data_IF_091291830327
#
_entry.id   IF_091291830327
#
_cell.length_a   1.000
_cell.length_b   1.000
_cell.length_c   1.000
_cell.angle_alpha   90.00
_cell.angle_beta   90.00
_cell.angle_gamma   90.00
#
_symmetry.space_group_name_H-M   'P 1'
#
loop_
_entity.id
_entity.type
_entity.pdbx_description
1 polymer ?
#
# COMPACT_ATOMS: atom_id res chain seq x y z
N UNK A 1 10.30 15.44 20.20
CA UNK A 1 8.97 15.88 18.95
C UNK A 1 7.72 15.93 20.21
N UNK A 2 7.05 17.48 19.62
CA UNK A 2 6.04 17.56 20.60
C UNK A 2 4.69 16.62 19.85
N UNK A 3 4.15 16.24 20.58
CA UNK A 3 2.65 15.47 20.10
C UNK A 3 1.86 16.19 18.68
N UNK A 4 2.29 17.51 18.81
CA UNK A 4 1.38 18.69 17.62
C UNK A 4 2.46 18.40 16.77
N UNK A 5 3.73 18.90 16.79
CA UNK A 5 4.99 18.66 15.68
C UNK A 5 4.67 17.55 14.86
N UNK A 6 4.24 15.92 15.72
CA UNK A 6 3.93 15.07 14.86
C UNK A 6 3.53 14.93 13.66
N UNK A 7 2.29 15.41 14.06
CA UNK A 7 0.84 15.45 13.82
C UNK A 7 0.72 16.73 12.87
N UNK A 8 1.56 17.88 12.87
CA UNK A 8 1.35 18.89 11.86
C UNK A 8 2.57 18.22 10.65
N UNK A 9 3.86 17.36 10.94
CA UNK A 9 4.19 16.46 9.79
C UNK A 9 3.58 15.69 9.26
N UNK A 10 3.28 14.93 9.72
CA UNK A 10 2.06 13.79 8.92
C UNK A 10 0.81 14.89 8.26
N UNK A 11 0.15 15.32 8.40
CA UNK A 11 -0.27 16.39 7.51
C UNK A 11 -0.03 16.38 6.71
N UNK A 12 1.17 17.19 6.16
CA UNK A 12 2.13 17.78 5.26
C UNK A 12 2.38 17.00 4.35
N UNK A 13 2.98 15.42 5.17
CA UNK A 13 3.15 14.07 4.38
C UNK A 13 2.11 13.71 3.01
N UNK A 14 1.33 13.82 4.23
CA UNK A 14 -0.09 13.11 3.72
C UNK A 14 -0.90 14.22 2.43
N UNK A 15 -0.60 15.35 2.39
CA UNK A 15 -0.66 16.43 1.84
C UNK A 15 0.09 16.49 0.81
N UNK A 16 0.93 16.32 0.62
CA UNK A 16 2.35 16.06 -0.25
C UNK A 16 1.82 15.06 -1.28
N UNK A 17 1.85 13.77 -1.01
CA UNK A 17 1.63 12.56 -1.94
C UNK A 17 0.42 12.44 -2.12
N UNK A 18 -0.70 13.25 -1.88
CA UNK A 18 -1.88 13.26 -2.36
C UNK A 18 -1.76 14.64 -3.62
N UNK A 19 -1.11 15.60 -3.75
CA UNK A 19 -0.63 15.92 -4.28
C UNK A 19 -0.03 15.66 -5.69
N UNK A 20 0.47 14.65 -5.52
CA UNK A 20 1.81 14.05 -6.51
C UNK A 20 0.64 12.89 -6.98
N UNK A 21 -0.43 12.17 -6.83
CA UNK A 21 -1.28 11.51 -7.09
C UNK A 21 -2.03 12.44 -7.89
N UNK A 22 -2.57 13.55 -7.61
CA UNK A 22 -3.76 14.09 -8.18
C UNK A 22 -2.58 14.83 -9.86
N UNK A 23 -1.20 15.22 -9.38
CA UNK A 23 -0.53 15.74 -10.54
C UNK A 23 -0.34 14.48 -11.34
N UNK A 24 -0.63 13.34 -11.61
CA UNK A 24 -0.45 12.05 -12.23
C UNK A 24 -1.54 11.63 -12.93
N UNK A 25 -2.42 12.02 -12.29
CA UNK A 25 -3.99 11.70 -12.83
C UNK A 25 -4.07 10.31 -12.08
N UNK A 26 -3.73 9.67 -11.58
CA UNK A 26 -4.31 8.30 -10.85
C UNK A 26 -5.16 8.15 -10.49
N UNK A 27 -6.12 9.58 -9.70
CA UNK A 27 -7.46 9.50 -8.98
C UNK A 27 -8.84 8.96 -10.37
N UNK A 28 -8.13 9.25 -11.75
CA UNK A 28 -8.73 9.08 -12.95
C UNK A 28 -8.38 7.36 -13.19
N UNK A 29 -7.43 6.79 -12.72
CA UNK A 29 -7.45 5.34 -12.53
C UNK A 29 -8.21 4.68 -11.08
N UNK A 30 -8.17 5.60 -10.54
CA UNK A 30 -9.24 5.39 -9.53
C UNK A 30 -8.10 5.26 -8.29
N UNK A 31 -7.01 5.22 -8.26
CA UNK A 31 -5.94 5.22 -7.82
C UNK A 31 -5.78 6.39 -6.61
N UNK A 32 -5.98 6.25 -5.09
CA UNK A 32 -6.28 7.17 -4.04
C UNK A 32 -4.94 6.77 -3.07
N UNK A 33 -5.04 7.85 -2.45
CA UNK A 33 -3.69 7.87 -0.93
C UNK A 33 -3.83 6.57 -0.72
N UNK A 34 -5.06 6.11 -0.02
CA UNK A 34 -5.14 4.85 0.48
C UNK A 34 -5.03 3.19 -0.03
N UNK A 35 -4.82 3.78 -1.50
CA UNK A 35 -4.51 2.70 -2.40
C UNK A 35 -2.99 2.42 -2.66
N UNK A 36 -2.67 3.69 -2.73
CA UNK A 36 -0.99 3.54 -2.84
C UNK A 36 -0.35 3.33 -1.71
N UNK A 37 -0.27 3.84 -0.41
CA UNK A 37 -0.20 3.05 0.62
C UNK A 37 -0.11 1.45 1.02
N UNK A 38 -1.15 1.43 0.56
CA UNK A 38 -1.45 -0.46 0.47
C UNK A 38 -0.64 -1.07 -0.63
N UNK A 39 -0.55 -0.30 -1.85
CA UNK A 39 0.23 -0.93 -2.53
C UNK A 39 1.78 -0.41 -2.19
N UNK A 40 1.87 0.00 -2.09
CA UNK A 40 3.68 0.14 -1.47
C UNK A 40 4.17 -0.59 -0.49
N UNK A 41 3.22 -0.66 0.86
CA UNK A 41 3.26 -1.74 1.76
C UNK A 41 3.22 -3.30 1.63
N UNK A 42 2.56 -3.96 0.69
CA UNK A 42 3.04 -4.67 -0.24
C UNK A 42 3.39 -5.14 -1.13
N UNK A 43 4.21 -3.79 -2.04
CA UNK A 43 5.66 -4.03 -2.49
C UNK A 43 6.72 -4.73 -1.64
N UNK A 44 6.56 -3.74 -0.61
CA UNK A 44 7.86 -4.11 0.65
C UNK A 44 7.67 -5.85 1.13
N UNK A 45 6.36 -5.99 1.58
CA UNK A 45 6.43 -7.34 2.44
C UNK A 45 5.56 -8.38 1.81
N UNK A 46 4.96 -8.19 0.54
CA UNK A 46 4.37 -9.67 -0.13
C UNK A 46 4.34 -9.96 -1.47
N UNK A 47 5.87 -9.95 -1.67
CA UNK A 47 6.18 -10.41 -2.78
C UNK A 47 6.27 -12.02 -2.72
N UNK A 48 5.38 -12.56 -3.23
CA UNK A 48 5.46 -14.40 -3.12
C UNK A 48 4.72 -14.62 -1.89
N UNK A 49 4.09 -13.93 -1.31
CA UNK A 49 2.85 -14.14 -0.37
C UNK A 49 1.40 -14.47 -0.60
N UNK A 50 0.86 -15.41 -0.04
CA UNK A 50 -0.48 -15.16 -0.27
C UNK A 50 -1.51 -14.50 0.71
N UNK A 51 -2.43 -14.05 0.17
CA UNK A 51 -3.65 -13.13 1.62
C UNK A 51 -3.64 -14.11 2.47
N UNK A 52 -3.17 -14.60 3.46
CA UNK A 52 -3.65 -15.38 4.53
C UNK A 52 -2.10 -15.04 5.20
N UNK A 53 -0.77 -15.24 4.99
CA UNK A 53 0.20 -14.98 5.06
C UNK A 53 0.44 -13.56 5.10
N UNK A 54 -0.01 -12.51 4.23
CA UNK A 54 -0.39 -11.06 4.78
C UNK A 54 -1.19 -10.67 5.72
N UNK A 55 -2.43 -11.36 5.86
CA UNK A 55 -3.18 -10.88 6.82
C UNK A 55 -2.16 -11.39 8.66
N UNK A 56 -1.52 -12.70 8.54
CA UNK A 56 -0.68 -12.94 9.89
C UNK A 56 -0.02 -11.66 9.46
N UNK A 57 1.06 -11.51 8.92
CA UNK A 57 2.08 -10.46 8.71
C UNK A 57 1.53 -9.17 9.35
N UNK A 58 0.54 -8.73 8.67
CA UNK A 58 0.20 -7.68 9.66
C UNK A 58 -0.40 -7.61 10.76
N UNK A 59 -0.60 -8.84 11.34
CA UNK A 59 -1.45 -8.83 13.02
C UNK A 59 -0.28 -9.11 13.72
N UNK A 60 1.20 -9.43 12.66
CA UNK A 60 2.31 -9.28 14.10
C UNK A 60 2.92 -8.08 14.07
N UNK A 61 2.91 -7.80 12.98
CA UNK A 61 3.68 -6.81 13.21
C UNK A 61 3.02 -5.10 13.85
N UNK A 62 1.45 -5.10 14.67
CA UNK A 62 1.09 -4.65 15.32
C UNK A 62 1.66 -4.71 17.02
N UNK A 63 3.16 -4.74 17.17
CA UNK A 63 4.16 -5.19 18.84
C UNK A 63 3.49 -6.05 19.16
N UNK A 64 2.30 -6.82 19.14
CA UNK A 64 2.05 -7.55 20.07
C UNK A 64 0.83 -6.68 21.33
N UNK A 65 0.62 -5.44 20.89
CA UNK A 65 -0.35 -4.96 21.97
C UNK A 65 -1.11 -5.05 21.99
N UNK A 66 -1.60 -5.51 20.49
CA UNK A 66 -3.09 -6.30 20.20
C UNK A 66 -3.01 -7.75 19.71
N UNK A 67 -4.53 -8.37 20.38
CA UNK A 67 -4.62 -9.71 20.32
C UNK A 67 -5.87 -9.19 19.55
N UNK A 68 -5.76 -9.97 18.16
CA UNK A 68 -6.81 -10.24 17.39
C UNK A 68 -7.71 -11.55 17.31
N UNK A 69 -9.15 -10.71 17.18
CA UNK A 69 -9.96 -12.21 17.38
C UNK A 69 -10.06 -12.57 16.01
N UNK A 70 -10.80 -14.03 15.87
CA UNK A 70 -10.41 -14.37 14.78
C UNK A 70 -11.62 -13.58 13.62
N UNK A 71 -12.65 -13.14 14.42
CA UNK A 71 -13.57 -12.26 13.72
C UNK A 71 -12.90 -11.33 12.99
N UNK A 72 -11.65 -10.46 13.72
CA UNK A 72 -11.30 -9.24 13.10
C UNK A 72 -10.18 -10.10 12.17
N UNK A 73 -9.48 -10.72 11.93
CA UNK A 73 -8.75 -11.43 10.92
C UNK A 73 -9.66 -11.73 9.80
N UNK A 74 -10.45 -12.20 9.82
CA UNK A 74 -11.36 -12.99 8.48
C UNK A 74 -12.25 -11.71 7.91
N UNK A 75 -12.37 -10.24 8.80
CA UNK A 75 -12.83 -9.14 8.30
C UNK A 75 -11.99 -8.58 7.45
N UNK A 76 -10.70 -8.30 8.17
CA UNK A 76 -9.66 -8.01 7.51
C UNK A 76 -8.93 -8.42 6.01
N UNK A 77 -8.85 -10.40 6.18
CA UNK A 77 -8.86 -10.90 4.87
C UNK A 77 -9.35 -10.87 4.17
N UNK A 78 -11.11 -10.83 4.07
CA UNK A 78 -11.90 -10.30 3.16
C UNK A 78 -11.62 -9.05 2.34
N UNK A 79 -11.21 -8.13 3.48
CA UNK A 79 -11.07 -6.63 2.77
C UNK A 79 -10.07 -6.62 1.88
N UNK A 80 -8.67 -7.16 2.38
CA UNK A 80 -7.53 -6.96 1.63
C UNK A 80 -8.04 -7.77 0.07
N UNK A 81 -8.82 -8.96 0.59
CA UNK A 81 -9.10 -9.92 -1.18
C UNK A 81 -9.45 -8.95 -1.76
N UNK A 82 -10.63 -8.30 -1.12
CA UNK A 82 -11.09 -7.36 -2.41
C UNK A 82 -10.66 -6.05 -2.99
N UNK A 83 -9.42 -5.74 -2.55
CA UNK A 83 -8.91 -5.04 -2.74
C UNK A 83 -7.12 -5.71 -4.06
N UNK A 84 -7.20 -6.83 -3.26
CA UNK A 84 -6.19 -7.19 -4.24
C UNK A 84 -6.85 -7.98 -5.71
N UNK A 85 -7.95 -8.53 -5.33
CA UNK A 85 -8.76 -8.35 -7.16
C UNK A 85 -8.67 -7.31 -8.10
N UNK A 86 -9.37 -6.31 -6.73
CA UNK A 86 -9.05 -4.97 -7.92
C UNK A 86 -7.62 -4.48 -8.20
N UNK A 87 -6.96 -4.79 -7.67
CA UNK A 87 -5.67 -4.33 -8.15
C UNK A 87 -5.26 -4.86 -9.58
N UNK A 88 -5.73 -6.64 -9.44
CA UNK A 88 -5.51 -7.28 -10.46
C UNK A 88 -5.75 -6.55 -11.53
N UNK A 89 -7.21 -6.51 -11.47
CA UNK A 89 -7.96 -5.74 -12.27
C UNK A 89 -7.23 -4.95 -13.35
N UNK A 90 -7.15 -4.05 -12.31
CA UNK A 90 -5.85 -2.62 -12.55
C UNK A 90 -4.94 -2.85 -13.15
N UNK A 91 -4.37 -4.35 -13.28
CA UNK A 91 -3.11 -4.45 -13.51
C UNK A 91 -1.99 -3.92 -12.77
N UNK A 92 -1.80 -3.70 -11.36
CA UNK A 92 -1.01 -3.10 -10.47
C UNK A 92 -0.61 -5.04 -9.68
N UNK A 93 -1.16 -5.76 -9.82
CA UNK A 93 -0.73 -7.59 -8.85
C UNK A 93 -1.30 -7.94 -10.25
N UNK A 94 -0.20 -9.33 -10.04
CA UNK A 94 -0.67 -10.37 -10.64
C UNK A 94 -0.75 -11.53 -9.57
N UNK A 95 -1.12 -12.34 -9.83
CA UNK A 95 -1.35 -13.46 -9.01
C UNK A 95 -1.50 -14.92 -9.69
N UNK A 96 -0.49 -15.85 -8.46
CA UNK A 96 0.16 -17.05 -10.06
C UNK A 96 0.05 -17.68 -9.00
N UNK A 97 -0.64 -19.49 -9.36
CA UNK A 97 -0.85 -20.54 -8.57
C UNK A 97 -0.06 -21.41 -7.72
N UNK A 98 0.06 -21.52 -6.52
CA UNK A 98 1.28 -21.72 -5.54
C UNK A 98 1.59 -23.37 -6.39
N UNK A 99 3.05 -23.60 -6.85
CA UNK A 99 2.95 -24.78 -7.21
C UNK A 99 2.81 -26.34 -6.39
N UNK A 100 2.57 -25.71 -4.84
CA UNK A 100 2.57 -27.18 -3.89
C UNK A 100 0.78 -26.90 -3.09
N UNK A 101 0.58 -26.11 -3.69
CA UNK A 101 -0.93 -25.57 -3.41
C UNK A 101 -2.04 -24.85 -4.25
N UNK A 102 -2.53 -25.50 -4.91
CA UNK A 102 -3.42 -25.58 -5.83
C UNK A 102 -4.53 -24.41 -5.78
N UNK A 103 -4.96 -24.33 -4.55
CA UNK A 103 -6.00 -23.30 -4.01
C UNK A 103 -5.14 -22.54 -3.24
N UNK A 104 -4.30 -22.26 -2.99
CA UNK A 104 -3.36 -20.65 -2.83
C UNK A 104 -2.47 -19.98 -3.91
N UNK A 105 -3.13 -19.00 -3.87
CA UNK A 105 -2.56 -17.98 -4.86
C UNK A 105 -1.27 -17.30 -4.26
N UNK A 106 -0.54 -17.26 -5.05
CA UNK A 106 1.05 -16.17 -4.67
C UNK A 106 0.39 -14.78 -5.13
N UNK A 107 1.34 -13.53 -4.42
CA UNK A 107 0.66 -12.31 -4.77
C UNK A 107 2.09 -11.84 -5.50
N UNK A 108 2.10 -10.83 -6.56
CA UNK A 108 3.47 -10.45 -6.84
C UNK A 108 2.92 -8.67 -7.71
N UNK A 109 3.86 -7.90 -7.24
CA UNK A 109 3.68 -6.83 -7.91
C UNK A 109 4.08 -7.01 -9.07
N UNK A 110 3.39 -6.30 -10.27
CA UNK A 110 3.79 -5.77 -11.21
C UNK A 110 4.75 -4.68 -11.59
N UNK A 111 5.72 -4.93 -13.00
CA UNK A 111 6.57 -4.09 -12.73
C UNK A 111 6.03 -2.65 -13.29
N UNK A 112 4.89 -2.19 -14.13
CA UNK A 112 3.72 -1.24 -13.93
C UNK A 112 3.85 -0.52 -12.70
N UNK A 113 3.59 -1.14 -11.61
CA UNK A 113 2.98 -1.15 -10.63
C UNK A 113 3.94 -0.49 -9.36
N UNK A 114 5.37 -1.23 -9.37
CA UNK A 114 6.80 -1.20 -9.23
C UNK A 114 7.29 0.46 -9.66
N UNK A 115 6.90 0.62 -10.72
CA UNK A 115 7.52 1.92 -11.52
C UNK A 115 6.35 3.29 -11.23
N UNK A 116 5.01 2.86 -10.92
CA UNK A 116 4.30 3.84 -10.51
C UNK A 116 4.58 4.05 -9.22
N UNK A 117 5.00 3.53 -8.36
CA UNK A 117 5.61 3.57 -6.89
C UNK A 117 6.14 4.50 -6.73
N UNK A 118 7.58 4.02 -7.46
CA UNK A 118 8.88 5.29 -7.47
C UNK A 118 8.28 6.61 -8.20
N UNK A 119 7.51 7.00 -9.48
CA UNK A 119 7.10 8.01 -9.81
C UNK A 119 6.75 8.95 -9.10
N UNK A 120 5.58 8.25 -8.14
CA UNK A 120 4.74 8.70 -6.93
C UNK A 120 5.93 9.48 -5.61
N UNK A 121 6.69 8.88 -5.48
CA UNK A 121 7.87 9.35 -4.37
C UNK A 121 8.72 10.14 -4.53
N UNK A 122 9.10 10.06 -6.08
CA UNK A 122 9.79 11.68 -6.58
C UNK A 122 8.70 12.67 -6.82
N UNK A 123 8.03 12.49 -7.51
CA UNK A 123 7.36 13.35 -7.17
C UNK A 123 6.77 13.78 -6.22
N UNK A 124 6.58 13.27 -5.26
CA UNK A 124 6.45 13.83 -3.53
C UNK A 124 7.41 14.28 -3.31
N UNK A 125 8.74 13.98 -3.50
CA UNK A 125 9.98 14.59 -3.23
C UNK A 125 10.06 16.09 -3.49
N UNK A 126 9.57 15.98 -5.03
CA UNK A 126 10.06 17.21 -5.95
C UNK A 126 8.91 18.29 -5.18
N UNK A 127 7.66 17.75 -4.90
CA UNK A 127 6.68 18.68 -4.62
C UNK A 127 6.90 19.27 -2.56
N UNK A 128 7.18 18.12 -2.09
CA UNK A 128 8.09 18.26 -0.70
C UNK A 128 9.20 19.52 -0.93
N UNK A 129 10.46 19.47 -1.69
CA UNK A 129 11.43 20.01 -1.45
C UNK A 129 10.85 21.74 -2.35
N UNK A 130 10.27 21.58 -3.37
CA UNK A 130 9.77 23.37 -3.71
C UNK A 130 8.34 23.92 -2.84
N UNK A 131 7.72 23.16 -1.52
CA UNK A 131 7.33 24.09 -0.69
C UNK A 131 8.51 24.32 0.58
N UNK A 132 9.62 23.68 0.67
CA UNK A 132 10.23 24.03 1.51
C UNK A 132 11.81 25.24 1.35
N UNK A 133 11.77 25.86 -0.49
CA UNK A 133 12.17 26.61 -0.68
C UNK A 133 13.39 26.08 -0.52
N UNK A 134 13.98 24.87 -0.58
CA UNK A 134 15.11 24.11 -0.96
C UNK A 134 15.27 23.79 -2.12
N UNK A 135 15.89 24.61 -3.31
CA UNK A 135 16.23 24.64 -4.77
C UNK A 135 17.29 23.42 -5.06
#
# INVERSE_FOLDING_TARGET
>A
MKLTEAIEIHQKCSSTYKKALISMELNEKRIRLTDWLLLNHLNEVADGMSITEIVEHKMQCDLGLKKYTDKEKNNFKVKISKRIKRYVEIGMIETVQDPKDKRTRRIFMTDSCKKMLQEVEQRAESIWRKEQNVE
#
